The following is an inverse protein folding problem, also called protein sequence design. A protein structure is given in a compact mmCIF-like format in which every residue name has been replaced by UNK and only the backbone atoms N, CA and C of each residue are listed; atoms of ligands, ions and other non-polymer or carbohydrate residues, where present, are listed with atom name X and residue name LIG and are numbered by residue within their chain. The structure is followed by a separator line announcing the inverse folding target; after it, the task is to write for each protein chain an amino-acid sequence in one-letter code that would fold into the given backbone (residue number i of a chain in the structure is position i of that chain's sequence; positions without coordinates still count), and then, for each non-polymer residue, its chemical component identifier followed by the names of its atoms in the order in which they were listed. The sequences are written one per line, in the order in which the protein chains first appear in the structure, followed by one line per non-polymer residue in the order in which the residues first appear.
data_IF_266279161479
#
_entry.id   IF_266279161479
#
_cell.length_a   1.000
_cell.length_b   1.000
_cell.length_c   1.000
_cell.angle_alpha   90.00
_cell.angle_beta   90.00
_cell.angle_gamma   90.00
#
_symmetry.space_group_name_H-M   'P 1'
#
loop_
_entity.id
_entity.type
_entity.pdbx_description
1 polymer ?
#
# COMPACT_ATOMS: atom_id res chain seq x y z
N UNK A 1 -6.60 18.07 18.46
CA UNK A 1 -7.21 16.75 17.86
C UNK A 1 -6.73 15.78 16.90
N UNK A 2 -7.09 14.57 17.56
CA UNK A 2 -6.48 13.62 16.94
C UNK A 2 -7.10 13.13 15.46
N UNK A 3 -6.31 13.07 14.46
CA UNK A 3 -6.30 12.41 12.95
C UNK A 3 -6.60 10.66 13.21
N UNK A 4 -7.36 10.06 12.94
CA UNK A 4 -7.57 8.64 12.80
C UNK A 4 -7.16 7.88 10.89
N UNK A 5 -6.94 7.21 11.08
CA UNK A 5 -6.68 6.57 9.24
C UNK A 5 -7.29 5.13 9.38
N UNK A 6 -8.54 5.03 8.31
CA UNK A 6 -8.31 3.55 8.52
C UNK A 6 -7.42 2.42 7.64
N UNK A 7 -7.42 1.69 8.42
CA UNK A 7 -6.14 0.91 7.57
C UNK A 7 -6.92 -0.12 6.67
N UNK A 8 -6.28 -0.92 5.88
CA UNK A 8 -6.89 -1.61 4.98
C UNK A 8 -7.24 -2.97 5.26
N UNK A 9 -8.58 -3.80 5.08
CA UNK A 9 -8.72 -4.90 5.66
C UNK A 9 -9.10 -5.80 4.29
N UNK A 10 -8.57 -6.99 3.57
CA UNK A 10 -8.91 -7.79 2.35
C UNK A 10 -10.09 -8.03 2.77
N UNK A 11 -11.25 -8.41 1.37
CA UNK A 11 -11.96 -8.69 1.47
C UNK A 11 -13.48 -8.02 2.71
N UNK A 12 -12.92 -7.16 3.24
CA UNK A 12 -13.96 -6.46 4.44
C UNK A 12 -14.12 -4.71 4.12
N UNK A 13 -13.02 -4.24 4.24
CA UNK A 13 -12.92 -2.75 3.91
C UNK A 13 -12.84 -1.95 2.70
N UNK A 14 -13.40 -2.63 1.61
CA UNK A 14 -13.72 -2.10 0.23
C UNK A 14 -14.40 -0.65 0.26
N UNK A 15 -14.45 -0.46 -1.26
CA UNK A 15 -15.49 1.03 -1.33
C UNK A 15 -16.42 1.21 -0.65
N UNK A 16 -17.66 0.18 -1.04
CA UNK A 16 -18.26 0.23 0.13
C UNK A 16 -18.46 0.72 1.64
N UNK A 17 -17.68 -0.22 1.74
CA UNK A 17 -17.36 -0.16 3.60
C UNK A 17 -17.28 1.15 3.98
N UNK A 18 -16.21 2.08 3.27
CA UNK A 18 -15.57 3.40 3.83
C UNK A 18 -16.74 4.20 3.14
N UNK A 19 -17.51 4.12 2.25
CA UNK A 19 -18.78 5.13 2.22
C UNK A 19 -20.04 5.12 3.19
N UNK A 20 -20.18 3.96 3.51
CA UNK A 20 -20.99 4.13 4.71
C UNK A 20 -20.34 4.30 5.87
N UNK A 21 -18.77 3.71 6.40
CA UNK A 21 -18.19 4.49 7.58
C UNK A 21 -18.17 6.49 7.21
N UNK A 22 -18.09 6.35 6.02
CA UNK A 22 -17.69 8.17 5.95
C UNK A 22 -19.21 8.82 6.40
N UNK A 23 -19.87 8.46 6.10
CA UNK A 23 -21.62 9.06 6.19
C UNK A 23 -21.66 8.51 7.13
N UNK A 24 -21.85 7.32 8.10
CA UNK A 24 -22.48 7.25 9.43
C UNK A 24 -21.61 7.06 10.44
N UNK A 25 -20.48 6.67 10.51
CA UNK A 25 -19.77 6.85 12.18
C UNK A 25 -18.51 7.79 12.22
N UNK A 26 -18.83 8.92 10.89
CA UNK A 26 -17.49 10.06 11.63
C UNK A 26 -16.13 9.90 10.06
N UNK A 27 -15.95 10.50 9.70
CA UNK A 27 -14.91 10.82 8.77
C UNK A 27 -13.65 11.00 9.43
N UNK A 28 -12.66 9.59 8.29
CA UNK A 28 -11.50 9.37 8.84
C UNK A 28 -10.34 10.52 8.26
N UNK A 29 -9.58 10.93 8.15
CA UNK A 29 -8.75 11.60 7.92
C UNK A 29 -8.23 10.93 6.66
N UNK A 30 -8.39 9.83 6.16
CA UNK A 30 -7.79 8.78 5.32
C UNK A 30 -8.06 7.41 5.30
N UNK A 31 -8.51 6.47 4.31
CA UNK A 31 -8.96 5.52 3.46
C UNK A 31 -7.61 4.68 3.14
N UNK A 32 -7.26 3.29 3.47
CA UNK A 32 -6.56 3.11 2.36
C UNK A 32 -7.53 1.61 1.67
N UNK A 33 -7.03 1.30 0.12
CA UNK A 33 -7.85 0.13 -0.15
C UNK A 33 -7.31 -1.12 0.29
N UNK A 34 -8.02 -2.26 0.17
CA UNK A 34 -7.49 -3.21 0.36
C UNK A 34 -6.57 -3.46 -1.18
N UNK A 35 -5.56 -3.84 -0.99
CA UNK A 35 -4.56 -4.25 -1.90
C UNK A 35 -4.84 -4.34 -3.34
N UNK A 36 -4.29 -3.92 -3.90
CA UNK A 36 -4.41 -4.42 -5.57
C UNK A 36 -3.28 -4.82 -5.99
N UNK A 37 -3.00 -5.96 -6.77
CA UNK A 37 -1.71 -6.77 -7.34
C UNK A 37 -1.31 -7.16 -8.67
N UNK A 38 -0.92 -6.05 -9.20
CA UNK A 38 -0.72 -6.15 -10.57
C UNK A 38 -0.10 -7.66 -10.79
N UNK A 39 -0.33 -8.27 -12.29
CA UNK A 39 -0.20 -9.17 -12.66
C UNK A 39 0.83 -9.48 -13.98
N UNK A 40 1.41 -10.62 -14.78
CA UNK A 40 2.37 -10.31 -15.35
C UNK A 40 2.32 -9.62 -16.81
N UNK A 41 0.82 -9.67 -16.93
CA UNK A 41 0.23 -9.00 -17.99
C UNK A 41 0.04 -7.29 -18.17
N UNK A 42 0.51 -7.04 -17.13
CA UNK A 42 0.20 -5.21 -16.66
C UNK A 42 -1.20 -4.70 -16.42
N UNK A 43 -1.75 -5.87 -15.87
CA UNK A 43 -3.24 -5.59 -14.98
C UNK A 43 -3.90 -5.70 -14.49
N UNK A 44 -4.99 -5.27 -13.89
CA UNK A 44 -5.81 -5.41 -12.52
C UNK A 44 -7.17 -6.32 -12.57
N UNK A 45 -7.72 -7.36 -11.84
CA UNK A 45 -8.55 -8.01 -11.79
C UNK A 45 -9.53 -6.82 -11.93
N UNK A 46 -10.54 -7.30 -12.14
CA UNK A 46 -12.52 -6.42 -12.33
C UNK A 46 -12.32 -5.95 -10.92
N UNK A 47 -12.58 -6.38 -9.54
CA UNK A 47 -12.53 -6.34 -8.78
C UNK A 47 -12.13 -5.34 -8.13
N UNK A 48 -10.95 -5.06 -8.25
CA UNK A 48 -9.98 -4.56 -8.18
C UNK A 48 -9.79 -2.81 -8.86
N UNK A 49 -10.22 -2.99 -9.76
CA UNK A 49 -10.54 -2.36 -11.01
C UNK A 49 -11.52 -1.03 -10.17
N UNK A 50 -12.93 -1.75 -9.58
CA UNK A 50 -13.69 -1.66 -8.66
C UNK A 50 -13.11 -0.76 -7.76
N UNK A 51 -12.33 -0.68 -6.55
CA UNK A 51 -11.76 -0.24 -5.86
C UNK A 51 -10.94 0.69 -6.16
N UNK A 52 -10.08 1.08 -7.58
CA UNK A 52 -10.03 2.14 -7.92
C UNK A 52 -10.52 3.12 -8.90
N UNK A 53 -11.70 2.80 -8.78
CA UNK A 53 -12.75 3.95 -9.56
C UNK A 53 -13.04 5.19 -8.85
N UNK A 54 -12.74 6.40 -9.52
CA UNK A 54 -12.54 7.78 -9.31
C UNK A 54 -14.30 8.04 -8.48
N UNK A 55 -15.16 7.53 -9.18
CA UNK A 55 -16.15 7.69 -9.02
C UNK A 55 -17.03 7.57 -7.97
N UNK A 56 -16.63 5.98 -7.60
CA UNK A 56 -16.97 5.36 -6.30
C UNK A 56 -16.59 5.79 -5.32
N UNK A 57 -15.06 6.48 -5.34
CA UNK A 57 -14.32 6.99 -3.90
C UNK A 57 -14.75 8.38 -4.00
N UNK A 58 -15.64 9.77 -5.02
CA UNK A 58 -15.78 10.33 -4.91
C UNK A 58 -16.16 11.33 -3.68
N UNK A 59 -15.39 12.17 -3.29
CA UNK A 59 -15.40 13.05 -2.12
C UNK A 59 -15.05 12.38 -0.81
N UNK A 60 -14.37 11.09 -0.68
CA UNK A 60 -14.00 10.56 0.23
C UNK A 60 -12.17 10.74 -0.01
N UNK A 61 -11.40 10.63 0.89
CA UNK A 61 -10.14 10.82 0.88
C UNK A 61 -9.11 9.20 0.97
N UNK A 62 -9.19 8.97 -0.20
CA UNK A 62 -8.95 7.31 -0.21
C UNK A 62 -7.57 7.17 -1.26
N UNK A 63 -6.17 6.65 -1.03
CA UNK A 63 -4.92 5.77 -1.42
C UNK A 63 -5.06 4.37 -1.38
N UNK A 64 -4.97 4.45 -3.05
CA UNK A 64 -4.49 2.47 -3.75
C UNK A 64 -3.36 2.23 -3.01
N UNK A 65 -3.43 0.89 -2.22
CA UNK A 65 -2.53 -0.13 -1.54
C UNK A 65 -2.10 -0.84 -2.93
N UNK A 66 -1.13 -0.91 -3.13
CA UNK A 66 -0.41 -1.87 -4.25
C UNK A 66 0.55 -3.21 -3.64
N UNK A 67 0.43 -4.13 -4.20
CA UNK A 67 0.86 -5.14 -3.55
C UNK A 67 2.27 -5.97 -4.43
N UNK A 68 3.16 -5.93 -4.48
CA UNK A 68 4.00 -6.22 -5.47
C UNK A 68 5.70 -6.42 -4.64
N UNK A 69 6.37 -7.12 -5.19
CA UNK A 69 7.51 -7.35 -4.95
C UNK A 69 8.57 -7.28 -6.29
N UNK A 70 8.30 -6.38 -7.34
CA UNK A 70 8.68 -6.14 -8.16
C UNK A 70 8.63 -4.19 -8.95
N UNK A 71 9.56 -3.65 -8.99
CA UNK A 71 9.81 -2.33 -8.99
C UNK A 71 8.54 -2.04 -10.06
N UNK A 72 8.80 -2.63 -11.60
CA UNK A 72 8.34 -2.38 -13.06
C UNK A 72 6.73 -2.48 -12.65
N UNK A 73 6.42 -3.63 -11.69
CA UNK A 73 4.95 -3.59 -11.59
C UNK A 73 4.00 -2.78 -10.80
N UNK A 74 4.66 -2.07 -9.58
CA UNK A 74 4.76 -1.18 -9.25
C UNK A 74 4.86 0.08 -9.46
N UNK A 75 5.70 0.50 -10.59
CA UNK A 75 5.71 1.51 -11.23
C UNK A 75 4.60 2.15 -12.38
N UNK A 76 3.81 0.32 -13.15
CA UNK A 76 3.01 0.17 -13.97
C UNK A 76 2.09 0.77 -13.11
N UNK A 77 1.66 0.04 -12.29
CA UNK A 77 -0.01 0.55 -11.52
C UNK A 77 0.38 1.67 -10.75
N UNK A 78 0.93 2.38 -10.45
CA UNK A 78 1.17 4.12 -9.43
C UNK A 78 0.87 4.77 -10.60
N UNK A 79 1.65 4.25 -11.79
CA UNK A 79 1.22 5.08 -13.15
C UNK A 79 -0.37 5.02 -13.65
N UNK A 80 -1.03 3.94 -13.60
CA UNK A 80 -2.59 3.75 -13.79
C UNK A 80 -3.21 4.14 -12.44
N UNK A 81 -3.19 4.10 -11.30
CA UNK A 81 -3.61 4.99 -10.65
C UNK A 81 -3.56 6.58 -10.72
N UNK A 82 -2.14 7.31 -11.42
CA UNK A 82 -2.04 8.25 -11.34
C UNK A 82 -2.90 8.79 -13.04
N UNK A 83 -3.24 8.23 -13.81
CA UNK A 83 -3.90 8.46 -14.96
C UNK A 83 -5.59 8.39 -14.66
N UNK A 84 -6.05 8.00 -13.68
CA UNK A 84 -7.18 8.05 -12.70
C UNK A 84 -7.39 9.26 -12.24
N UNK A 85 -6.31 9.51 -11.61
CA UNK A 85 -6.51 10.98 -10.57
C UNK A 85 -6.08 10.60 -9.38
N UNK A 86 -5.26 9.84 -8.70
CA UNK A 86 -5.06 9.88 -7.89
C UNK A 86 -3.63 9.81 -7.23
N UNK A 87 -3.07 10.96 -6.76
CA UNK A 87 -2.09 11.65 -6.50
C UNK A 87 -0.81 11.04 -5.36
N UNK A 88 -1.48 9.84 -5.02
CA UNK A 88 -1.03 9.32 -4.26
C UNK A 88 -1.09 7.63 -3.56
N UNK A 89 -0.28 6.92 -3.73
CA UNK A 89 -0.16 5.75 -3.65
C UNK A 89 0.34 4.75 -2.42
N UNK A 90 0.13 3.48 -1.82
CA UNK A 90 0.70 2.97 -0.60
C UNK A 90 1.26 1.18 -0.92
N UNK A 91 2.31 1.38 -0.65
CA UNK A 91 2.89 -0.05 -0.59
C UNK A 91 2.88 -0.67 0.37
N UNK A 92 2.68 -2.04 0.02
CA UNK A 92 1.24 -3.01 0.85
C UNK A 92 2.81 -3.83 1.66
N UNK A 93 3.75 -3.81 2.70
CA UNK A 93 4.67 -4.33 3.10
C UNK A 93 4.58 -5.18 4.17
N UNK A 94 3.10 -5.59 4.96
CA UNK A 94 2.46 -5.57 5.90
C UNK A 94 1.74 -6.92 5.89
N UNK A 95 1.06 -7.42 4.84
CA UNK A 95 0.66 -8.35 4.78
C UNK A 95 0.90 -9.92 4.88
N UNK A 96 0.59 -10.57 6.20
CA UNK A 96 1.27 -12.04 6.60
C UNK A 96 0.66 -13.32 6.30
N UNK A 97 -0.55 -13.03 4.87
CA UNK A 97 -1.44 -13.99 4.56
C UNK A 97 0.06 -14.94 3.51
N UNK A 98 0.18 -16.07 3.84
CA UNK A 98 0.83 -17.86 3.08
C UNK A 98 0.96 -17.05 2.01
N UNK A 99 -0.46 -16.70 0.98
CA UNK A 99 -0.42 -16.93 -0.34
C UNK A 99 0.51 -15.50 -0.76
N UNK A 100 0.50 -14.80 -0.01
CA UNK A 100 0.81 -13.70 -0.09
C UNK A 100 2.52 -13.47 0.08
N UNK A 101 3.43 -14.13 1.15
CA UNK A 101 4.54 -13.94 1.85
C UNK A 101 5.29 -15.50 1.17
N UNK A 102 4.61 -16.04 1.13
CA UNK A 102 5.34 -17.12 0.05
C UNK A 102 5.24 -16.97 -1.35
N UNK A 103 4.88 -15.90 -1.63
CA UNK A 103 5.33 -15.32 -3.19
C UNK A 103 6.58 -14.32 -2.67
N UNK A 104 7.46 -13.86 -1.84
CA UNK A 104 7.89 -12.62 -1.25
C UNK A 104 7.44 -11.68 -1.53
N UNK A 105 6.15 -11.18 -1.45
CA UNK A 105 5.12 -10.06 -1.21
C UNK A 105 4.85 -9.83 0.54
N UNK A 106 4.61 -8.29 0.46
CA UNK A 106 3.68 -8.00 1.71
C UNK A 106 4.67 -8.20 3.04
N UNK A 107 4.53 -8.86 3.72
CA UNK A 107 5.45 -8.92 5.27
C UNK A 107 6.87 -10.36 4.84
N UNK A 108 6.08 -10.57 3.89
CA UNK A 108 7.33 -11.60 3.27
C UNK A 108 8.69 -11.39 2.69
N UNK A 109 8.47 -9.51 2.11
CA UNK A 109 9.83 -8.76 2.13
C UNK A 109 10.30 -8.80 3.26
N UNK A 110 10.09 -8.24 4.11
CA UNK A 110 10.92 -7.73 5.34
C UNK A 110 11.96 -8.97 5.75
N UNK A 111 11.67 -10.21 5.29
CA UNK A 111 13.03 -11.78 4.99
C UNK A 111 13.82 -11.13 4.31
N UNK A 112 13.80 -10.55 3.35
CA UNK A 112 14.21 -10.02 1.91
C UNK A 112 15.09 -8.81 1.63
N UNK A 113 15.96 -7.95 2.38
CA UNK A 113 16.32 -6.93 2.71
C UNK A 113 16.71 -6.33 1.51
N UNK A 114 17.43 -7.15 0.82
CA UNK A 114 18.08 -6.86 -0.52
C UNK A 114 17.48 -6.42 -1.69
N UNK A 115 16.16 -7.71 -1.80
CA UNK A 115 15.02 -7.55 -2.54
C UNK A 115 14.15 -6.63 -2.44
N UNK A 116 13.80 -5.89 -0.81
CA UNK A 116 13.06 -4.57 -0.61
C UNK A 116 14.07 -3.49 -0.84
N UNK A 117 15.48 -3.15 -1.10
CA UNK A 117 16.24 -2.31 -1.59
C UNK A 117 15.84 -1.90 -2.69
N UNK A 118 16.15 -3.22 -3.29
CA UNK A 118 15.88 -3.23 -4.86
C UNK A 118 14.44 -2.44 -5.45
N UNK A 119 13.56 -3.54 -4.35
CA UNK A 119 12.21 -2.60 -5.14
C UNK A 119 11.98 -0.86 -4.85
N UNK A 120 12.22 -0.38 -3.14
CA UNK A 120 12.51 0.46 -3.15
C UNK A 120 13.40 1.76 -4.09
N UNK A 121 14.42 1.40 -4.57
CA UNK A 121 15.40 1.94 -5.43
C UNK A 121 14.67 1.80 -6.90
N UNK A 122 13.90 1.04 -7.59
CA UNK A 122 13.37 1.09 -8.31
C UNK A 122 12.03 1.80 -8.28
N UNK A 123 11.19 1.75 -7.63
CA UNK A 123 10.16 2.75 -7.22
C UNK A 123 10.41 4.40 -7.05
N UNK A 124 11.38 4.66 -6.03
CA UNK A 124 12.18 6.11 -5.79
C UNK A 124 12.46 6.35 -7.10
N UNK A 125 13.20 5.45 -7.80
CA UNK A 125 14.16 6.23 -9.33
C UNK A 125 13.05 6.61 -10.23
N UNK A 126 11.74 5.68 -10.48
CA UNK A 126 11.04 5.68 -11.27
C UNK A 126 9.69 7.34 -11.35
N UNK A 127 9.84 7.60 -9.64
CA UNK A 127 8.21 7.79 -10.12
C UNK A 127 9.07 8.96 -8.76
N UNK A 128 9.91 10.07 -9.20
CA UNK A 128 10.09 10.99 -8.52
C UNK A 128 9.12 12.15 -7.54
N UNK A 129 7.98 12.18 -8.51
CA UNK A 129 6.72 13.06 -8.85
C UNK A 129 5.52 13.04 -7.82
N UNK A 130 5.75 11.29 -7.17
CA UNK A 130 4.89 10.25 -6.48
C UNK A 130 4.57 10.24 -5.15
N UNK A 131 3.43 10.62 -4.21
CA UNK A 131 3.35 10.61 -2.94
C UNK A 131 3.41 9.12 -2.95
N UNK A 132 4.35 8.44 -2.43
CA UNK A 132 4.04 6.92 -1.80
C UNK A 132 4.63 6.78 -0.29
N UNK A 133 3.41 6.07 0.22
CA UNK A 133 3.22 5.83 1.31
C UNK A 133 3.78 4.26 1.52
N UNK A 134 3.96 3.70 2.71
CA UNK A 134 4.31 2.65 3.25
C UNK A 134 3.32 1.85 4.26
N UNK A 135 2.71 0.67 4.17
CA UNK A 135 2.38 0.02 5.43
C UNK A 135 2.73 -1.28 5.29
N UNK A 136 3.59 -1.21 6.73
CA UNK A 136 4.17 -2.03 7.32
C UNK A 136 4.04 -2.84 8.79
N UNK A 137 4.66 -4.10 8.99
CA UNK A 137 5.31 -4.56 10.29
C UNK A 137 6.73 -4.18 11.23
N UNK A 138 6.74 -4.47 12.15
CA UNK A 138 7.94 -3.56 12.48
C UNK A 138 9.19 -5.11 12.59
N UNK A 139 8.50 -6.06 11.58
CA UNK A 139 9.68 -7.05 11.61
C UNK A 139 9.30 -7.87 10.78
N UNK A 140 9.52 -8.96 10.34
CA UNK A 140 8.92 -10.28 9.90
C UNK A 140 8.43 -11.43 11.23
N UNK A 141 9.98 -11.82 11.82
CA UNK A 141 9.65 -12.68 13.52
C UNK A 141 9.92 -11.92 14.56
N UNK A 142 10.55 -11.18 14.76
CA UNK A 142 10.62 -10.69 16.22
C UNK A 142 10.90 -9.07 15.88
N UNK A 143 10.52 -8.45 17.23
CA UNK A 143 10.52 -6.87 17.32
C UNK A 143 11.94 -6.32 16.94
N UNK A 144 12.63 -7.34 17.56
CA UNK A 144 14.50 -6.66 17.19
C UNK A 144 14.94 -6.26 15.86
N UNK A 145 14.24 -6.66 14.55
CA UNK A 145 14.08 -6.28 13.83
C UNK A 145 14.16 -4.86 13.08
N UNK A 146 13.06 -3.96 13.85
CA UNK A 146 12.62 -2.70 13.29
C UNK A 146 13.92 -1.79 13.50
N UNK A 147 14.75 -1.94 14.03
CA UNK A 147 15.36 -0.71 13.95
C UNK A 147 16.04 -0.58 12.88
N UNK A 148 16.46 -1.97 11.86
CA UNK A 148 17.28 -2.31 10.91
C UNK A 148 16.04 -1.80 9.90
N UNK A 149 15.10 -2.78 9.63
CA UNK A 149 13.78 -1.75 9.26
C UNK A 149 13.65 -0.26 8.48
N UNK A 150 13.89 0.32 9.89
CA UNK A 150 13.40 1.50 10.14
C UNK A 150 14.37 2.20 9.30
N UNK A 151 15.13 2.34 9.41
CA UNK A 151 16.87 2.45 9.12
C UNK A 151 16.84 2.45 7.72
N UNK A 152 16.34 1.23 6.81
CA UNK A 152 16.18 0.99 5.46
C UNK A 152 15.43 2.48 4.81
N UNK A 153 14.23 2.18 5.65
CA UNK A 153 12.73 3.25 5.16
C UNK A 153 13.14 4.56 4.59
N UNK A 154 13.79 5.23 5.95
CA UNK A 154 14.05 6.42 6.56
C UNK A 154 14.96 6.94 5.06
N UNK A 155 15.66 5.55 4.68
CA UNK A 155 16.79 6.82 3.36
C UNK A 155 15.67 6.72 2.10
N UNK A 156 14.55 6.85 1.88
CA UNK A 156 13.72 6.84 0.84
C UNK A 156 12.81 7.91 1.21
N UNK A 157 12.29 8.91 0.51
CA UNK A 157 11.07 9.96 0.81
C UNK A 157 9.43 9.21 0.86
N UNK A 158 9.53 8.48 1.72
CA UNK A 158 8.33 7.70 2.18
C UNK A 158 7.44 9.17 2.85
N UNK A 159 6.63 9.67 2.07
CA UNK A 159 5.56 10.91 2.74
C UNK A 159 4.32 10.28 3.60
N UNK A 160 4.38 8.96 3.88
CA UNK A 160 4.10 8.38 5.37
C UNK A 160 4.49 6.82 5.45
N UNK A 161 4.85 6.41 6.79
CA UNK A 161 4.83 5.00 7.22
C UNK A 161 3.27 4.61 8.72
N UNK A 162 3.07 3.35 7.98
CA UNK A 162 1.84 3.52 8.86
C UNK A 162 2.77 1.63 9.46
N UNK A 163 2.55 2.13 10.75
CA UNK A 163 3.55 0.42 11.31
C UNK A 163 2.27 -0.02 12.19
N UNK A 164 2.35 -1.46 11.90
CA UNK A 164 1.13 -2.22 12.82
C UNK A 164 2.21 -3.29 13.72
N UNK A 165 2.01 -2.88 14.69
CA UNK A 165 3.08 -3.60 15.87
C UNK A 165 2.92 -5.18 15.86
N UNK A 166 2.02 -5.67 15.72
CA UNK A 166 1.31 -7.27 15.89
C UNK A 166 0.10 -7.23 16.49
#
# INVERSE_FOLDING_TARGET
MHEWYAAPMEGLTGWRWWQVQHEMFGRAALYVTPFVSPNGNFSFQRKELEELDPERNRGIPVVPQILTNRAEYFVWAAKECRSRGWAQVDLNLGCPSGTVTGKKKGAGLLRQPELLRQLLDGIFDALPDMKISVKTRIGWERAEEWPALLALLETYPICRLTVHPR
#
